data_IF_156772247794
#
_entry.id   IF_156772247794
#
_cell.length_a   1.000
_cell.length_b   1.000
_cell.length_c   1.000
_cell.angle_alpha   90.00
_cell.angle_beta   90.00
_cell.angle_gamma   90.00
#
_symmetry.space_group_name_H-M   'P 1'
#
loop_
_entity.id
_entity.type
_entity.pdbx_description
1 polymer ?
#
# COMPACT_ATOMS: atom_id res chain seq x y z
N UNK A 1 -18.21 -18.37 -26.76
CA UNK A 1 -17.35 -18.05 -27.30
C UNK A 1 -16.43 -17.86 -26.68
N UNK A 2 -15.77 -18.45 -25.70
CA UNK A 2 -14.05 -18.17 -25.32
C UNK A 2 -12.86 -17.81 -26.04
N UNK A 3 -13.12 -16.44 -26.85
CA UNK A 3 -11.46 -16.40 -27.16
C UNK A 3 -10.16 -16.87 -26.91
N UNK A 4 -9.63 -18.00 -27.47
CA UNK A 4 -8.73 -18.36 -27.15
C UNK A 4 -7.51 -17.60 -27.23
N UNK A 5 -6.67 -17.16 -26.10
CA UNK A 5 -5.82 -16.11 -25.94
C UNK A 5 -4.63 -17.00 -26.36
N UNK A 6 -4.03 -16.17 -27.15
CA UNK A 6 -2.67 -16.03 -28.08
C UNK A 6 -1.52 -16.40 -27.05
N UNK A 7 -0.25 -16.85 -27.46
CA UNK A 7 0.89 -16.36 -26.80
C UNK A 7 1.25 -15.09 -26.77
N UNK A 8 1.10 -14.04 -27.85
CA UNK A 8 1.32 -12.87 -27.83
C UNK A 8 0.43 -11.82 -26.62
N UNK A 9 -1.00 -12.82 -26.77
CA UNK A 9 -1.84 -11.81 -25.45
C UNK A 9 -1.48 -12.36 -24.08
N UNK A 10 -1.04 -13.20 -23.57
CA UNK A 10 -0.85 -13.81 -22.44
C UNK A 10 0.86 -12.81 -22.19
N UNK A 11 1.80 -12.88 -23.42
CA UNK A 11 2.85 -11.98 -22.68
C UNK A 11 2.43 -10.62 -22.82
N UNK A 12 1.69 -10.12 -23.68
CA UNK A 12 1.41 -8.39 -23.48
C UNK A 12 0.74 -8.48 -21.97
N UNK A 13 0.00 -9.30 -21.47
CA UNK A 13 -0.76 -9.07 -20.32
C UNK A 13 0.54 -9.90 -18.93
N UNK A 14 1.10 -9.99 -19.10
CA UNK A 14 2.51 -10.55 -18.05
C UNK A 14 3.20 -9.24 -18.16
N UNK A 15 4.02 -8.55 -19.34
CA UNK A 15 4.60 -7.39 -19.16
C UNK A 15 3.45 -5.90 -18.41
N UNK A 16 2.16 -6.08 -18.70
CA UNK A 16 1.20 -5.11 -17.84
C UNK A 16 1.16 -5.07 -16.56
N UNK A 17 1.28 -6.74 -15.85
CA UNK A 17 1.47 -6.82 -14.76
C UNK A 17 2.94 -6.73 -14.31
N UNK A 18 4.08 -6.89 -14.34
CA UNK A 18 5.20 -6.47 -13.95
C UNK A 18 4.63 -4.55 -13.83
N UNK A 19 4.86 -3.96 -15.23
CA UNK A 19 4.65 -2.70 -14.85
C UNK A 19 3.72 -2.27 -13.79
N UNK A 20 2.42 -2.46 -13.93
CA UNK A 20 1.61 -2.46 -12.65
C UNK A 20 2.03 -2.68 -11.20
N UNK A 21 3.13 -4.09 -11.11
CA UNK A 21 3.57 -4.57 -9.28
C UNK A 21 5.02 -3.01 -9.47
N UNK A 22 5.42 -2.80 -10.51
CA UNK A 22 6.77 -1.99 -10.26
C UNK A 22 5.91 -1.00 -9.72
N UNK A 23 4.67 -0.35 -10.49
CA UNK A 23 4.49 1.20 -10.18
C UNK A 23 3.97 1.02 -8.69
N UNK A 24 2.94 -0.17 -8.15
CA UNK A 24 2.66 -0.52 -6.53
C UNK A 24 3.83 -0.70 -5.56
N UNK A 25 4.89 -0.70 -6.13
CA UNK A 25 6.33 -0.62 -4.87
C UNK A 25 7.02 0.52 -4.88
N UNK A 26 6.89 1.23 -5.96
CA UNK A 26 7.20 2.43 -6.02
C UNK A 26 6.36 3.31 -5.19
N UNK A 27 4.93 3.27 -5.08
CA UNK A 27 3.65 3.83 -4.34
C UNK A 27 3.78 3.44 -3.11
N UNK A 28 4.16 2.36 -2.47
CA UNK A 28 4.55 1.17 -1.55
C UNK A 28 5.83 2.16 -0.85
N UNK A 29 6.85 1.87 -1.31
CA UNK A 29 8.06 2.99 -0.87
C UNK A 29 7.94 4.14 -0.61
N UNK A 30 7.00 5.18 -1.39
CA UNK A 30 6.64 6.91 -0.96
C UNK A 30 5.45 6.94 0.31
N UNK A 31 4.75 5.41 0.65
CA UNK A 31 4.04 5.50 1.46
C UNK A 31 4.86 5.07 3.05
N UNK A 32 5.49 4.19 2.94
CA UNK A 32 6.52 3.94 4.26
C UNK A 32 7.12 5.26 4.18
N UNK A 33 7.71 6.15 3.53
CA UNK A 33 8.48 7.30 4.12
C UNK A 33 7.85 8.21 4.15
N UNK A 34 6.45 8.03 3.81
CA UNK A 34 5.60 9.14 4.19
C UNK A 34 5.43 8.90 6.00
N UNK A 35 4.71 7.98 6.25
CA UNK A 35 4.87 7.01 7.39
C UNK A 35 5.60 7.28 8.61
N UNK A 36 7.40 7.26 8.21
CA UNK A 36 8.24 7.66 8.59
C UNK A 36 8.51 8.91 9.13
N UNK A 37 8.42 10.02 8.20
CA UNK A 37 8.04 11.68 8.32
C UNK A 37 6.90 12.05 9.12
N UNK A 38 5.60 11.18 9.11
CA UNK A 38 4.71 11.57 10.03
C UNK A 38 5.09 11.20 11.29
N UNK A 39 5.24 10.21 11.48
CA UNK A 39 5.84 9.56 12.97
C UNK A 39 6.42 11.03 13.58
N UNK A 40 7.39 11.34 13.24
CA UNK A 40 8.65 12.35 13.32
C UNK A 40 8.00 13.56 14.10
N UNK A 41 7.04 14.14 12.83
CA UNK A 41 6.46 14.83 12.91
C UNK A 41 5.71 15.29 14.23
N UNK A 42 4.97 14.04 14.33
CA UNK A 42 4.12 13.66 15.84
C UNK A 42 4.79 13.16 17.07
N UNK A 43 6.19 13.14 17.13
CA UNK A 43 7.12 12.80 18.16
C UNK A 43 7.26 14.46 18.76
N UNK A 44 8.22 15.19 17.14
CA UNK A 44 8.39 16.73 17.39
C UNK A 44 6.88 17.65 18.09
N UNK A 45 5.85 17.97 17.73
CA UNK A 45 4.74 17.96 18.38
C UNK A 45 4.44 17.71 19.43
N UNK A 46 4.47 16.77 19.87
CA UNK A 46 4.32 15.43 21.11
C UNK A 46 4.69 16.14 21.85
N UNK A 47 6.67 16.85 21.73
CA UNK A 47 7.63 17.09 22.71
C UNK A 47 7.05 18.53 23.08
N UNK A 48 6.66 18.88 22.28
CA UNK A 48 6.23 20.49 22.00
C UNK A 48 5.33 21.17 22.89
N UNK A 49 4.24 20.45 23.04
CA UNK A 49 2.77 19.93 23.75
C UNK A 49 3.22 19.67 24.94
N UNK A 50 3.99 18.88 25.29
CA UNK A 50 4.42 18.11 26.73
C UNK A 50 5.61 19.30 27.86
N UNK A 51 6.23 20.39 27.14
CA UNK A 51 6.96 20.99 27.50
C UNK A 51 6.18 22.55 27.39
N UNK A 52 5.59 22.67 27.12
CA UNK A 52 4.11 23.55 27.13
C UNK A 52 3.57 23.88 28.06
N UNK A 53 3.21 22.22 28.11
CA UNK A 53 2.60 22.00 29.45
C UNK A 53 3.33 21.89 30.66
N UNK A 54 4.65 21.45 30.63
CA UNK A 54 5.21 21.85 32.11
C UNK A 54 5.44 23.25 32.05
N UNK A 55 5.93 24.14 31.27
CA UNK A 55 6.51 25.32 31.49
C UNK A 55 4.86 25.85 31.85
N UNK A 56 3.96 25.89 31.62
CA UNK A 56 2.47 26.33 32.09
C UNK A 56 2.09 25.80 33.91
N UNK A 57 2.81 24.98 34.44
CA UNK A 57 2.68 24.15 35.51
C UNK A 57 2.91 25.92 36.71
N UNK A 58 1.38 25.65 37.28
CA UNK A 58 0.89 27.36 38.45
C UNK A 58 0.38 27.79 37.42
N UNK A 59 -0.03 27.93 36.53
CA UNK A 59 -0.33 29.39 35.75
C UNK A 59 -1.99 28.19 35.21
N UNK A 60 -2.83 29.66 34.90
CA UNK A 60 -4.21 29.32 34.19
C UNK A 60 -4.32 28.98 32.83
N UNK A 61 -2.86 28.73 32.56
CA UNK A 61 -2.78 28.40 30.77
C UNK A 61 -1.98 26.94 30.44
N UNK A 62 -2.14 25.65 32.31
CA UNK A 62 -2.03 24.12 31.75
C UNK A 62 -3.16 23.78 31.57
N UNK A 63 -4.44 24.64 31.96
CA UNK A 63 -5.47 23.58 31.48
C UNK A 63 -6.06 23.27 29.74
N UNK A 64 -4.80 24.80 29.18
CA UNK A 64 -5.47 25.08 27.75
C UNK A 64 -4.19 23.68 27.10
N UNK A 65 -2.96 23.73 28.00
CA UNK A 65 -2.26 22.73 27.42
C UNK A 65 -2.48 21.21 27.40
N UNK A 66 -2.69 21.36 28.82
CA UNK A 66 -3.49 19.40 28.82
C UNK A 66 -4.55 19.37 28.05
N UNK A 67 -5.66 20.14 27.68
CA UNK A 67 -6.56 19.87 26.75
C UNK A 67 -5.89 19.82 24.93
N UNK A 68 -4.93 20.74 24.68
CA UNK A 68 -4.48 20.37 23.61
C UNK A 68 -3.73 18.90 23.16
N UNK A 69 -2.72 18.52 24.67
CA UNK A 69 -2.13 17.02 24.20
C UNK A 69 -3.12 15.97 24.07
N UNK A 70 -4.41 16.95 24.68
CA UNK A 70 -5.29 15.49 24.74
C UNK A 70 -5.81 15.07 23.52
N UNK A 71 -5.77 16.41 22.66
CA UNK A 71 -6.63 16.36 21.57
C UNK A 71 -6.15 15.77 20.00
N UNK A 72 -4.59 15.95 20.55
CA UNK A 72 -3.46 15.88 19.33
C UNK A 72 -3.47 14.00 19.87
N UNK A 73 -3.64 13.71 21.15
CA UNK A 73 -3.70 12.06 21.07
C UNK A 73 -4.52 11.45 20.73
N UNK A 74 -5.87 11.85 20.10
CA UNK A 74 -7.38 11.30 20.17
C UNK A 74 -6.69 11.27 18.33
N UNK A 75 -6.65 12.63 17.56
CA UNK A 75 -5.63 12.93 16.45
C UNK A 75 -4.90 11.54 16.41
N UNK A 76 -4.24 11.62 16.49
CA UNK A 76 -2.86 10.65 16.43
C UNK A 76 -3.72 8.88 16.14
N UNK A 77 -4.85 8.74 17.41
CA UNK A 77 -5.09 7.14 17.17
C UNK A 77 -6.50 7.23 16.02
N UNK A 78 -6.65 8.64 15.70
CA UNK A 78 -7.69 8.52 14.42
C UNK A 78 -7.09 8.69 13.12
N UNK A 79 -5.57 8.72 13.23
CA UNK A 79 -4.64 8.71 11.42
C UNK A 79 -4.21 7.01 11.25
N UNK A 80 -4.13 6.67 12.51
CA UNK A 80 -3.60 5.07 12.63
C UNK A 80 -4.81 3.76 12.28
N UNK A 81 -5.89 4.11 12.42
CA UNK A 81 -6.93 3.27 11.78
C UNK A 81 -6.92 3.90 9.53
N UNK A 82 -6.61 4.48 9.38
CA UNK A 82 -6.49 5.18 7.58
C UNK A 82 -5.05 5.02 7.78
N UNK A 83 -3.96 5.04 8.48
CA UNK A 83 -2.94 4.40 8.10
C UNK A 83 -2.93 2.67 7.38
N UNK A 84 -3.64 1.96 8.80
CA UNK A 84 -3.63 0.33 8.69
C UNK A 84 -4.79 -0.04 7.16
N UNK A 85 -5.52 1.02 7.07
CA UNK A 85 -6.44 0.70 5.80
C UNK A 85 -5.67 0.54 4.51
N UNK A 86 -4.90 1.88 4.39
CA UNK A 86 -3.73 1.94 3.06
C UNK A 86 -3.10 0.84 3.27
N UNK A 87 -2.43 0.64 4.58
CA UNK A 87 -1.33 -0.78 4.36
C UNK A 87 -2.21 -2.37 3.57
N UNK A 88 -3.28 -2.30 4.11
CA UNK A 88 -4.38 -3.80 4.17
C UNK A 88 -4.56 -3.63 2.70
N UNK A 89 -5.21 -2.39 1.92
CA UNK A 89 -4.76 -2.64 0.07
C UNK A 89 -3.71 -2.60 -0.56
N UNK A 90 -2.31 -2.38 0.33
CA UNK A 90 -1.28 -2.63 -0.71
C UNK A 90 -1.18 -4.21 -0.35
N UNK A 91 -0.95 -4.78 1.01
CA UNK A 91 -1.34 -6.29 1.22
C UNK A 91 -2.24 -7.05 0.26
N UNK A 92 -3.23 -6.71 -0.07
CA UNK A 92 -4.81 -7.11 -0.91
C UNK A 92 -4.33 -7.05 -2.39
N UNK A 93 -3.73 -5.89 -2.74
CA UNK A 93 -3.29 -5.42 -4.26
C UNK A 93 -1.83 -6.38 -4.60
N UNK A 94 -0.79 -6.79 -3.38
CA UNK A 94 -0.47 -8.00 -3.89
C UNK A 94 -0.59 -9.28 -3.99
N UNK A 95 -1.38 -9.99 -3.02
CA UNK A 95 -2.15 -10.80 -3.26
C UNK A 95 -2.99 -10.88 -4.58
N UNK A 96 -3.38 -9.79 -4.95
CA UNK A 96 -4.66 -10.13 -6.30
C UNK A 96 -3.18 -9.97 -7.61
N UNK A 97 -2.04 -9.58 -7.31
CA UNK A 97 -1.07 -10.07 -8.29
C UNK A 97 -0.40 -11.12 -8.07
N UNK A 98 -0.29 -11.82 -7.64
CA UNK A 98 0.14 -13.52 -6.96
C UNK A 98 -1.12 -14.35 -7.77
N UNK A 99 -2.60 -13.93 -7.68
CA UNK A 99 -3.53 -14.63 -8.19
C UNK A 99 -3.36 -14.61 -10.26
N UNK A 100 -3.41 -13.01 -10.18
CA UNK A 100 -3.14 -12.95 -11.42
C UNK A 100 -1.75 -13.56 -12.20
N UNK A 101 -0.60 -13.60 -11.93
CA UNK A 101 0.45 -14.14 -11.97
C UNK A 101 0.34 -15.42 -12.12
N UNK A 102 -0.41 -16.02 -11.41
CA UNK A 102 -0.80 -17.40 -11.23
C UNK A 102 -2.10 -18.23 -12.73
N UNK A 103 -2.96 -17.26 -12.97
CA UNK A 103 -3.38 -17.40 -13.78
C UNK A 103 -2.88 -17.10 -15.64
N UNK A 104 -1.86 -16.11 -15.15
CA UNK A 104 -1.37 -15.72 -16.58
C UNK A 104 -0.30 -17.24 -17.16
N UNK A 105 -0.04 -17.61 -15.91
CA UNK A 105 1.06 -18.83 -15.72
C UNK A 105 0.57 -20.14 -16.37
N UNK A 106 -0.83 -20.28 -15.68
CA UNK A 106 -1.51 -21.11 -16.91
C UNK A 106 -2.04 -20.96 -18.07
N UNK A 107 -2.54 -19.50 -18.24
CA UNK A 107 -3.02 -19.36 -19.38
C UNK A 107 -1.74 -19.61 -20.71
N UNK A 108 -0.16 -19.48 -20.23
CA UNK A 108 0.71 -19.70 -20.84
C UNK A 108 1.19 -21.18 -21.44
N UNK A 109 1.00 -21.78 -20.70
CA UNK A 109 1.01 -23.43 -20.67
C UNK A 109 -0.05 -24.02 -21.37
N UNK A 110 -1.65 -23.60 -21.38
CA UNK A 110 -2.11 -24.08 -22.13
C UNK A 110 -2.03 -23.08 -23.50
N UNK A 111 -1.62 -22.13 -23.52
CA UNK A 111 -1.22 -21.52 -25.07
C UNK A 111 -0.60 -22.64 -25.92
N UNK A 112 0.77 -22.61 -24.99
CA UNK A 112 1.84 -23.49 -25.40
C UNK A 112 1.46 -25.10 -26.26
N UNK A 113 0.80 -25.41 -24.90
CA UNK A 113 0.06 -27.28 -25.84
C UNK A 113 -0.71 -27.05 -26.85
N UNK A 114 -1.56 -25.93 -26.99
CA UNK A 114 -2.31 -25.72 -27.90
C UNK A 114 -1.37 -25.51 -29.65
N UNK A 115 -0.13 -24.54 -29.29
CA UNK A 115 0.55 -24.34 -30.40
C UNK A 115 1.15 -25.35 -31.14
N UNK A 116 1.75 -26.41 -29.98
CA UNK A 116 2.22 -27.69 -30.38
C UNK A 116 1.44 -28.99 -30.62
N UNK A 117 -0.08 -28.90 -30.42
CA UNK A 117 -0.92 -29.48 -31.00
C UNK A 117 -1.14 -29.33 -32.08
N UNK A 118 -1.58 -28.01 -32.71
CA UNK A 118 -1.26 -27.66 -34.32
C UNK A 118 -0.40 -27.65 -35.17
N UNK A 119 1.23 -28.12 -34.61
CA UNK A 119 2.11 -27.73 -35.18
C UNK A 119 2.44 -29.47 -35.45
N UNK A 120 1.97 -30.26 -34.81
CA UNK A 120 1.84 -31.90 -34.90
C UNK A 120 0.77 -32.19 -36.38
N UNK A 121 -0.55 -31.70 -36.57
CA UNK A 121 -1.49 -31.90 -37.38
C UNK A 121 -0.85 -31.29 -39.05
N UNK A 122 0.10 -30.79 -38.99
CA UNK A 122 0.52 -30.06 -40.40
C UNK A 122 1.67 -31.55 -40.80
#
# INVERSE_FOLDING_TARGET
MDKKRTMADVSKQVSALEDERYTSQKKKKLWEEYQEHWAYLQREEQAILEEVAYLSQGTVAINHATQQLTYFEEEQRSFARTFDSIDEHFEQKEKEFYVREDQLTEAYYDAKKQEEATDDEI
#
